data_IF_998391433158
#
_entry.id   IF_998391433158
#
_cell.length_a   1.000
_cell.length_b   1.000
_cell.length_c   1.000
_cell.angle_alpha   90.00
_cell.angle_beta   90.00
_cell.angle_gamma   90.00
#
_symmetry.space_group_name_H-M   'P 1'
#
loop_
_entity.id
_entity.type
_entity.pdbx_description
1 polymer ?
#
# COMPACT_ATOMS: atom_id res chain seq x y z
N UNK A 1 -22.92 -33.92 -31.08
CA UNK A 1 -21.61 -33.28 -31.18
C UNK A 1 -21.59 -33.58 -29.50
N UNK A 2 -20.56 -34.13 -29.49
CA UNK A 2 -19.83 -33.22 -28.60
C UNK A 2 -18.98 -32.84 -27.41
N UNK A 3 -20.09 -32.04 -26.74
CA UNK A 3 -18.96 -30.54 -26.52
C UNK A 3 -18.03 -31.26 -25.69
N UNK A 4 -16.76 -30.81 -26.30
CA UNK A 4 -15.81 -30.61 -25.81
C UNK A 4 -15.13 -29.71 -24.62
N UNK A 5 -15.46 -30.03 -23.21
CA UNK A 5 -15.67 -29.73 -22.26
C UNK A 5 -13.64 -28.98 -22.12
N UNK A 6 -13.90 -27.74 -21.62
CA UNK A 6 -12.62 -27.13 -21.40
C UNK A 6 -11.96 -27.59 -19.84
N UNK A 7 -11.40 -28.00 -19.73
CA UNK A 7 -10.72 -28.34 -18.19
C UNK A 7 -9.36 -27.93 -18.17
N UNK A 8 -8.57 -27.10 -17.38
CA UNK A 8 -7.46 -26.83 -16.62
C UNK A 8 -6.50 -28.85 -16.34
N UNK A 9 -5.50 -28.72 -16.64
CA UNK A 9 -4.60 -29.78 -16.20
C UNK A 9 -3.45 -29.58 -16.03
N UNK A 10 -2.93 -30.07 -14.68
CA UNK A 10 -1.46 -29.76 -14.52
C UNK A 10 -1.12 -31.20 -13.36
N UNK A 11 0.73 -31.29 -13.46
CA UNK A 11 1.16 -32.11 -13.03
C UNK A 11 1.44 -31.04 -11.06
N UNK A 12 1.66 -32.32 -10.24
CA UNK A 12 2.18 -31.85 -9.00
C UNK A 12 3.50 -31.27 -8.92
N UNK A 13 4.35 -31.80 -9.43
CA UNK A 13 5.36 -31.41 -9.98
C UNK A 13 5.81 -29.89 -10.35
N UNK A 14 4.61 -29.81 -11.14
CA UNK A 14 4.60 -28.18 -11.59
C UNK A 14 3.74 -27.32 -10.81
N UNK A 15 2.79 -27.87 -9.84
CA UNK A 15 2.24 -26.81 -9.08
C UNK A 15 3.23 -26.44 -7.98
N UNK A 16 4.29 -27.77 -7.00
CA UNK A 16 5.13 -27.31 -6.62
C UNK A 16 6.58 -26.23 -6.71
N UNK A 17 6.82 -26.52 -7.74
CA UNK A 17 7.64 -25.39 -8.57
C UNK A 17 8.01 -24.40 -9.00
N UNK A 18 6.20 -23.91 -9.27
CA UNK A 18 5.90 -22.50 -9.57
C UNK A 18 5.78 -21.33 -8.11
N UNK A 19 6.34 -20.19 -8.31
CA UNK A 19 6.01 -19.74 -7.17
C UNK A 19 4.61 -18.89 -6.82
N UNK A 20 3.91 -18.57 -8.11
CA UNK A 20 2.48 -18.13 -8.14
C UNK A 20 1.66 -18.98 -9.46
N UNK A 21 0.86 -19.13 -9.27
CA UNK A 21 -0.58 -20.39 -9.68
C UNK A 21 -1.58 -19.82 -9.69
N UNK A 22 -1.76 -19.35 -11.45
CA UNK A 22 -2.66 -19.23 -12.21
C UNK A 22 -3.52 -20.12 -12.79
N UNK A 23 -4.28 -20.32 -11.84
CA UNK A 23 -5.79 -21.77 -12.12
C UNK A 23 -6.73 -20.60 -12.69
N UNK A 24 -7.72 -20.94 -13.13
CA UNK A 24 -9.12 -20.51 -14.09
C UNK A 24 -10.23 -21.29 -13.36
N UNK A 25 -10.48 -20.94 -12.20
CA UNK A 25 -11.22 -21.55 -11.22
C UNK A 25 -13.04 -21.66 -12.05
N UNK A 26 -13.43 -20.92 -13.38
CA UNK A 26 -14.51 -20.75 -14.36
C UNK A 26 -14.49 -22.46 -15.06
N UNK A 27 -13.22 -23.14 -14.71
CA UNK A 27 -13.33 -24.18 -15.51
C UNK A 27 -12.83 -25.50 -15.00
N UNK A 28 -13.45 -26.78 -15.11
CA UNK A 28 -13.11 -27.96 -14.09
C UNK A 28 -11.43 -28.16 -13.90
N UNK A 29 -11.00 -28.32 -12.62
CA UNK A 29 -9.26 -28.27 -12.66
C UNK A 29 -8.80 -29.68 -11.99
N UNK A 30 -7.74 -30.25 -12.96
CA UNK A 30 -7.43 -31.71 -12.19
C UNK A 30 -6.05 -31.60 -12.18
N UNK A 31 -5.60 -31.85 -10.48
CA UNK A 31 -4.23 -32.06 -10.63
C UNK A 31 -3.41 -33.34 -10.43
N UNK A 32 -2.68 -34.16 -10.97
CA UNK A 32 -1.99 -35.71 -11.46
C UNK A 32 -0.92 -35.61 -10.71
N UNK A 33 -0.73 -36.76 -10.43
CA UNK A 33 0.53 -37.66 -9.91
C UNK A 33 1.10 -36.75 -8.90
N UNK A 34 0.13 -36.76 -7.68
CA UNK A 34 0.22 -36.06 -6.25
C UNK A 34 0.90 -37.38 -5.55
N UNK A 35 1.80 -37.22 -4.65
CA UNK A 35 2.53 -38.05 -3.86
C UNK A 35 1.93 -37.97 -2.60
N UNK A 36 1.95 -38.99 -1.62
CA UNK A 36 1.53 -38.79 -0.33
C UNK A 36 2.47 -37.83 0.87
N UNK A 37 3.73 -37.93 0.06
CA UNK A 37 4.83 -37.05 0.97
C UNK A 37 4.72 -35.51 0.90
N UNK A 38 3.87 -34.92 -0.46
CA UNK A 38 3.48 -33.63 -1.12
C UNK A 38 2.41 -33.15 -1.05
N UNK A 39 1.50 -34.36 -0.16
CA UNK A 39 0.19 -33.75 0.31
C UNK A 39 -0.04 -32.79 0.89
N UNK A 40 0.57 -32.47 2.25
CA UNK A 40 0.36 -30.96 3.02
C UNK A 40 0.85 -30.03 2.37
N UNK A 41 1.73 -29.88 1.20
CA UNK A 41 2.02 -28.85 0.99
C UNK A 41 1.12 -28.42 0.02
N UNK A 42 0.81 -29.49 -0.55
CA UNK A 42 -0.10 -29.63 -2.09
C UNK A 42 -1.88 -28.72 -1.09
N UNK A 43 -2.19 -29.34 -0.27
CA UNK A 43 -3.19 -28.96 0.66
C UNK A 43 -3.57 -27.77 0.90
N UNK A 44 -1.94 -27.38 1.63
CA UNK A 44 -2.03 -25.81 1.73
C UNK A 44 -2.08 -24.64 0.67
N UNK A 45 -1.21 -24.76 -0.48
CA UNK A 45 -1.49 -23.98 -1.99
C UNK A 45 -2.49 -23.92 -2.77
N UNK A 46 -3.51 -25.05 -2.73
CA UNK A 46 -4.39 -25.26 -3.09
C UNK A 46 -5.79 -24.98 -2.12
N UNK A 47 -5.61 -24.83 -0.74
CA UNK A 47 -6.33 -23.89 -0.12
C UNK A 47 -6.31 -22.49 0.05
N UNK A 48 -5.22 -22.32 -0.07
CA UNK A 48 -4.90 -20.73 -0.34
C UNK A 48 -5.72 -20.22 -1.90
N UNK A 49 -6.02 -21.09 -2.96
CA UNK A 49 -6.46 -20.21 -4.27
C UNK A 49 -7.71 -20.77 -4.03
N UNK A 50 -8.50 -21.79 -3.44
CA UNK A 50 -9.86 -22.63 -3.56
C UNK A 50 -10.72 -22.25 -1.84
N UNK A 51 -9.65 -21.98 -1.11
CA UNK A 51 -10.42 -22.28 0.22
C UNK A 51 -10.59 -23.78 0.72
N UNK A 52 -10.43 -23.67 2.23
CA UNK A 52 -9.72 -25.36 2.58
C UNK A 52 -11.22 -25.64 2.57
N UNK A 53 -12.32 -25.35 2.59
CA UNK A 53 -13.72 -26.23 2.73
C UNK A 53 -14.44 -25.97 1.18
N UNK A 54 -13.79 -26.01 0.37
CA UNK A 54 -13.97 -26.46 -1.27
C UNK A 54 -14.29 -27.89 -1.25
N UNK A 55 -15.57 -28.64 -1.90
CA UNK A 55 -15.83 -29.96 -1.83
C UNK A 55 -14.89 -30.14 -3.16
N UNK A 56 -13.88 -31.14 -3.09
CA UNK A 56 -12.78 -31.82 -4.32
C UNK A 56 -13.99 -33.60 -4.38
N UNK A 57 -13.13 -33.97 -5.58
CA UNK A 57 -12.66 -35.62 -5.56
C UNK A 57 -11.71 -35.84 -6.09
N UNK A 58 -11.12 -36.95 -4.94
CA UNK A 58 -10.21 -37.72 -5.06
C UNK A 58 -9.91 -39.14 -5.89
N UNK A 59 -8.80 -39.32 -6.63
CA UNK A 59 -8.73 -40.69 -7.20
C UNK A 59 -7.68 -40.91 -6.77
N UNK A 60 -7.01 -42.06 -6.15
CA UNK A 60 -6.59 -42.76 -5.71
C UNK A 60 -4.99 -43.38 -6.51
N UNK A 61 -4.49 -43.57 -6.43
CA UNK A 61 -3.09 -44.45 -7.45
C UNK A 61 -3.46 -45.87 -7.89
N UNK A 62 -4.53 -46.36 -6.67
CA UNK A 62 -5.23 -47.93 -6.64
C UNK A 62 -5.88 -47.69 -7.27
N UNK A 63 -6.82 -46.59 -7.78
CA UNK A 63 -8.12 -46.22 -8.51
C UNK A 63 -9.42 -46.42 -7.91
N UNK A 64 -9.55 -46.31 -6.34
CA UNK A 64 -10.45 -45.73 -5.34
C UNK A 64 -10.77 -44.32 -5.72
N UNK A 65 -12.03 -44.18 -5.50
CA UNK A 65 -12.49 -42.55 -5.73
C UNK A 65 -13.57 -42.51 -4.68
N UNK A 66 -13.34 -40.80 -4.73
CA UNK A 66 -14.06 -40.61 -3.09
C UNK A 66 -14.23 -38.81 -2.98
N UNK A 67 -15.07 -38.88 -2.42
CA UNK A 67 -15.50 -37.17 -2.78
C UNK A 67 -15.23 -36.44 -0.91
N UNK A 68 -14.34 -35.30 -0.72
CA UNK A 68 -14.11 -34.82 0.51
C UNK A 68 -13.86 -33.10 0.42
N UNK A 69 -13.56 -32.37 1.27
CA UNK A 69 -13.49 -31.14 1.73
C UNK A 69 -11.87 -30.95 1.60
N UNK A 70 -11.54 -30.10 0.45
CA UNK A 70 -9.82 -30.32 0.51
C UNK A 70 -8.72 -30.00 1.72
N UNK A 71 -9.35 -29.05 3.04
CA UNK A 71 -8.67 -28.91 3.93
C UNK A 71 -8.94 -30.19 5.37
N UNK A 72 -9.44 -31.64 4.17
CA UNK A 72 -9.69 -32.62 5.17
C UNK A 72 -8.88 -33.57 4.29
N UNK A 73 -8.24 -33.33 3.00
CA UNK A 73 -7.28 -34.19 2.76
C UNK A 73 -6.67 -34.66 3.05
N UNK A 74 -6.29 -36.04 3.12
CA UNK A 74 -4.98 -36.61 2.97
C UNK A 74 -4.67 -37.35 2.44
N UNK A 75 -3.44 -37.69 2.08
CA UNK A 75 -3.49 -38.80 0.90
C UNK A 75 -1.97 -39.61 0.75
N UNK A 76 -2.23 -40.72 1.16
CA UNK A 76 -1.56 -41.64 0.90
C UNK A 76 -0.75 -42.95 -0.08
N UNK A 77 0.34 -42.89 -0.77
CA UNK A 77 0.89 -43.22 -1.52
C UNK A 77 1.39 -42.50 -2.47
N UNK A 78 1.52 -42.76 -4.48
CA UNK A 78 1.71 -42.38 -5.50
C UNK A 78 0.97 -42.17 -6.51
N UNK A 79 0.53 -41.31 -7.56
CA UNK A 79 -0.43 -41.19 -8.62
C UNK A 79 -1.35 -40.92 -7.77
N UNK A 80 -1.96 -39.98 -7.46
CA UNK A 80 -3.19 -39.36 -6.35
C UNK A 80 -3.67 -38.18 -8.01
N UNK A 81 -4.93 -38.16 -7.56
CA UNK A 81 -5.52 -37.00 -8.52
C UNK A 81 -6.50 -36.16 -7.99
N UNK A 82 -6.61 -35.23 -8.10
CA UNK A 82 -7.38 -34.04 -7.46
C UNK A 82 -8.39 -33.56 -8.41
N UNK A 83 -9.53 -33.47 -8.05
CA UNK A 83 -10.09 -32.75 -9.10
C UNK A 83 -11.55 -31.70 -8.93
N UNK A 84 -11.05 -30.83 -8.87
CA UNK A 84 -11.98 -29.67 -8.55
C UNK A 84 -13.16 -29.47 -9.32
N UNK A 85 -14.45 -29.04 -8.96
CA UNK A 85 -15.80 -29.05 -10.01
C UNK A 85 -15.07 -26.93 -10.21
N UNK A 86 -15.79 -26.49 -11.61
CA UNK A 86 -15.42 -25.49 -11.47
C UNK A 86 -16.52 -24.47 -10.85
N UNK A 87 -15.97 -22.93 -10.39
CA UNK A 87 -16.82 -21.96 -9.75
C UNK A 87 -17.00 -21.03 -10.35
N UNK A 88 -17.90 -21.57 -10.97
CA UNK A 88 -18.30 -20.65 -12.35
C UNK A 88 -19.15 -19.32 -11.53
N UNK A 89 -19.79 -19.21 -10.71
CA UNK A 89 -20.56 -17.55 -10.26
C UNK A 89 -19.51 -17.41 -8.63
N UNK A 90 -19.37 -16.00 -8.78
CA UNK A 90 -18.49 -15.36 -8.11
C UNK A 90 -19.33 -15.58 -6.55
N UNK A 91 -20.49 -15.50 -6.52
CA UNK A 91 -21.05 -15.38 -4.97
C UNK A 91 -20.88 -16.66 -4.35
N UNK A 92 -20.69 -18.08 -5.18
CA UNK A 92 -20.28 -19.19 -4.61
C UNK A 92 -18.91 -19.29 -4.50
N UNK A 93 -17.83 -18.09 -4.52
CA UNK A 93 -16.65 -18.37 -3.93
C UNK A 93 -16.20 -18.25 -2.61
N UNK A 94 -15.16 -18.80 -2.27
CA UNK A 94 -14.75 -18.35 -0.91
C UNK A 94 -13.06 -17.43 -0.67
N UNK A 95 -12.51 -17.47 -2.15
CA UNK A 95 -11.31 -17.21 -2.05
C UNK A 95 -11.56 -16.03 -3.84
N UNK A 96 -10.68 -15.08 -3.92
CA UNK A 96 -10.97 -14.53 -5.22
C UNK A 96 -9.78 -14.09 -5.70
N UNK A 97 -9.17 -14.06 -7.12
CA UNK A 97 -8.23 -13.49 -7.36
C UNK A 97 -8.07 -12.15 -7.93
N UNK A 98 -7.29 -11.58 -8.51
CA UNK A 98 -7.74 -10.29 -9.04
C UNK A 98 -8.28 -10.32 -10.38
N UNK A 99 -8.65 -11.33 -10.95
CA UNK A 99 -9.12 -11.02 -12.36
C UNK A 99 -10.98 -11.45 -11.47
N UNK A 100 -11.00 -11.96 -10.42
CA UNK A 100 -12.40 -11.76 -9.74
C UNK A 100 -12.99 -10.86 -9.97
N UNK A 101 -11.85 -9.43 -9.07
CA UNK A 101 -12.05 -8.44 -8.84
C UNK A 101 -12.14 -7.44 -10.07
N UNK A 102 -11.57 -8.01 -11.06
CA UNK A 102 -12.00 -7.33 -12.43
C UNK A 102 -13.19 -7.37 -12.94
N UNK A 103 -13.91 -8.89 -13.00
CA UNK A 103 -15.25 -8.59 -12.78
C UNK A 103 -16.17 -8.00 -12.36
N UNK A 104 -15.93 -8.35 -10.98
CA UNK A 104 -17.27 -7.58 -10.18
C UNK A 104 -16.88 -6.03 -10.47
N UNK A 105 -15.89 -5.50 -11.12
CA UNK A 105 -15.74 -4.19 -11.55
C UNK A 105 -16.57 -3.75 -12.51
N UNK A 106 -16.23 -4.72 -13.74
CA UNK A 106 -16.78 -4.77 -15.06
C UNK A 106 -18.32 -4.83 -14.72
N UNK A 107 -19.17 -5.84 -13.95
CA UNK A 107 -20.62 -6.11 -13.59
C UNK A 107 -20.94 -4.50 -12.81
N UNK A 108 -20.49 -4.55 -11.94
CA UNK A 108 -21.25 -3.58 -11.24
C UNK A 108 -20.80 -1.99 -11.99
N UNK A 109 -20.44 -2.09 -12.82
CA UNK A 109 -20.55 -0.49 -13.74
C UNK A 109 -20.63 -0.96 -15.04
N UNK A 110 -21.28 -2.11 -15.61
CA UNK A 110 -21.77 -2.29 -16.76
C UNK A 110 -23.29 -2.32 -17.02
N UNK A 111 -23.97 -1.72 -17.14
CA UNK A 111 -25.55 -2.57 -18.12
C UNK A 111 -26.33 -3.14 -17.14
N UNK A 112 -27.33 -3.37 -16.48
CA UNK A 112 -28.02 -3.25 -15.22
C UNK A 112 -27.33 -3.25 -13.83
N UNK A 113 -25.95 -3.14 -13.79
CA UNK A 113 -25.31 -2.53 -12.59
C UNK A 113 -25.82 -2.25 -11.86
N UNK A 114 -24.51 -1.47 -10.79
CA UNK A 114 -25.00 -0.54 -9.66
C UNK A 114 -24.92 1.05 -10.04
N UNK A 115 -25.96 1.43 -9.84
CA UNK A 115 -26.56 3.01 -10.50
C UNK A 115 -25.54 3.79 -9.86
N UNK A 116 -25.05 3.93 -8.69
CA UNK A 116 -24.00 4.53 -7.93
C UNK A 116 -22.59 4.51 -8.59
N UNK A 117 -22.55 3.54 -8.40
CA UNK A 117 -20.92 2.62 -9.37
C UNK A 117 -20.73 3.27 -10.52
N UNK A 118 -21.64 3.11 -11.24
CA UNK A 118 -21.80 3.75 -12.59
C UNK A 118 -21.90 5.31 -13.05
N UNK A 119 -22.09 5.84 -11.41
CA UNK A 119 -22.05 7.50 -11.84
C UNK A 119 -20.87 7.93 -11.71
N UNK A 120 -19.95 7.08 -11.14
CA UNK A 120 -18.72 7.54 -9.92
C UNK A 120 -17.43 7.85 -11.83
N UNK A 121 -16.70 9.13 -11.62
CA UNK A 121 -15.76 9.23 -12.75
C UNK A 121 -14.18 9.59 -11.53
N UNK A 122 -13.22 9.61 -12.02
CA UNK A 122 -11.92 9.54 -11.74
C UNK A 122 -11.96 10.92 -10.76
N UNK A 123 -12.68 12.59 -11.11
CA UNK A 123 -13.01 13.21 -10.51
C UNK A 123 -13.73 13.05 -8.80
N UNK A 124 -14.73 12.12 -9.07
CA UNK A 124 -15.91 12.31 -8.09
C UNK A 124 -15.13 10.65 -7.08
N UNK A 125 -14.08 10.31 -7.10
CA UNK A 125 -13.82 9.13 -6.40
C UNK A 125 -12.11 9.52 -6.08
N UNK A 126 -11.72 10.89 -6.47
CA UNK A 126 -10.76 10.80 -5.90
C UNK A 126 -10.18 11.34 -4.95
N UNK A 127 -10.83 11.50 -3.79
CA UNK A 127 -10.85 11.94 -2.48
C UNK A 127 -10.80 10.51 -2.06
N UNK A 128 -11.36 9.26 -2.42
CA UNK A 128 -11.76 7.93 -1.45
C UNK A 128 -9.70 7.38 -1.59
N UNK A 129 -9.75 7.60 -2.72
CA UNK A 129 -8.06 7.43 -2.88
C UNK A 129 -7.20 7.85 -1.77
N UNK A 130 -7.31 8.97 -1.69
CA UNK A 130 -6.74 9.94 -0.65
C UNK A 130 -6.95 9.53 1.17
N UNK A 131 -7.99 9.41 1.23
CA UNK A 131 -8.71 8.92 2.60
C UNK A 131 -8.29 7.51 2.48
N UNK A 132 -8.27 5.98 1.46
CA UNK A 132 -7.75 4.62 2.10
C UNK A 132 -6.31 5.19 2.08
N UNK A 133 -5.59 5.73 1.62
CA UNK A 133 -3.98 5.77 1.82
C UNK A 133 -3.99 6.40 3.27
N UNK A 134 -4.78 7.50 3.96
CA UNK A 134 -4.42 7.24 4.79
C UNK A 134 -4.85 6.57 6.27
N UNK A 135 -5.61 5.61 5.75
CA UNK A 135 -6.17 5.04 6.84
C UNK A 135 -5.55 3.62 6.58
N UNK A 136 -5.17 3.53 5.70
CA UNK A 136 -4.03 2.19 5.42
C UNK A 136 -2.57 2.88 6.40
N UNK A 137 -2.21 4.00 6.35
CA UNK A 137 -1.35 4.58 7.49
C UNK A 137 -1.71 4.40 8.53
N UNK A 138 -2.70 4.87 8.79
CA UNK A 138 -3.12 4.60 10.33
C UNK A 138 -3.31 3.14 10.82
N UNK A 139 -3.32 2.32 10.00
CA UNK A 139 -3.60 0.89 10.30
C UNK A 139 -2.19 0.40 11.02
N UNK A 140 -1.06 0.76 9.81
CA UNK A 140 0.32 0.86 9.96
C UNK A 140 0.79 1.39 11.36
N UNK A 141 0.47 2.31 11.65
CA UNK A 141 0.81 2.93 12.93
C UNK A 141 0.62 2.43 14.09
N UNK A 142 -0.60 1.73 13.92
CA UNK A 142 -1.81 0.84 15.27
C UNK A 142 -1.34 -0.65 15.30
N UNK A 143 -0.46 -0.85 14.04
CA UNK A 143 0.12 -2.02 13.60
C UNK A 143 -0.97 -3.23 13.48
N UNK A 144 -2.03 -2.69 13.39
CA UNK A 144 -3.86 -3.42 13.78
C UNK A 144 -4.16 -4.08 12.65
N UNK A 145 -3.59 -5.61 12.60
CA UNK A 145 -3.53 -6.48 11.24
C UNK A 145 -5.72 -6.63 10.63
N UNK A 146 -6.22 -6.74 11.03
CA UNK A 146 -7.41 -6.49 10.65
C UNK A 146 -7.51 -4.99 10.02
N UNK A 147 -7.43 -4.00 10.64
CA UNK A 147 -7.26 -2.84 9.47
C UNK A 147 -6.72 -2.87 8.26
N UNK A 148 -5.28 -3.48 8.38
CA UNK A 148 -3.99 -3.35 7.51
C UNK A 148 -4.57 -4.18 6.15
N UNK A 149 -5.21 -5.36 6.45
CA UNK A 149 -6.24 -6.24 5.86
C UNK A 149 -7.14 -5.57 4.77
N UNK A 150 -7.93 -4.90 5.74
CA UNK A 150 -9.36 -4.09 5.03
C UNK A 150 -8.38 -2.79 4.48
N UNK A 151 -7.71 -1.97 4.45
CA UNK A 151 -7.39 -0.74 3.87
C UNK A 151 -6.22 -1.05 2.47
N UNK A 152 -5.64 -2.39 3.04
CA UNK A 152 -4.87 -2.88 1.75
C UNK A 152 -5.80 -3.00 0.74
N UNK A 153 -6.88 -3.82 0.98
CA UNK A 153 -7.99 -4.05 -0.07
C UNK A 153 -8.56 -2.68 -0.35
N UNK A 154 -9.21 -2.01 0.06
CA UNK A 154 -9.80 -0.57 -0.39
C UNK A 154 -8.66 0.40 -0.99
N UNK A 155 -7.17 0.62 -0.96
CA UNK A 155 -6.40 1.07 -1.97
C UNK A 155 -6.12 0.26 -2.86
N UNK A 156 -6.02 -1.25 -3.11
CA UNK A 156 -6.32 -1.98 -4.35
C UNK A 156 -7.32 -1.32 -5.27
N UNK A 157 -8.84 -1.19 -4.48
CA UNK A 157 -9.93 -0.95 -4.54
C UNK A 157 -9.97 -0.35 -5.58
N UNK A 158 -9.23 1.26 -4.92
CA UNK A 158 -9.72 2.34 -5.85
C UNK A 158 -8.69 2.74 -6.93
N UNK A 159 -7.31 1.68 -7.14
CA UNK A 159 -6.62 1.71 -8.35
C UNK A 159 -7.41 0.84 -9.36
N UNK A 160 -8.34 -0.46 -9.16
CA UNK A 160 -8.79 -0.99 -9.94
C UNK A 160 -10.25 -0.29 -10.31
N UNK A 161 -10.78 0.47 -9.59
CA UNK A 161 -11.73 1.51 -9.96
C UNK A 161 -11.31 2.68 -10.80
N UNK A 162 -10.42 2.91 -10.64
CA UNK A 162 -9.82 4.30 -12.30
C UNK A 162 -9.36 3.44 -12.60
N UNK A 163 -8.82 2.25 -13.20
CA UNK A 163 -8.84 1.36 -14.41
C UNK A 163 -9.75 0.92 -14.85
N UNK A 164 -11.08 0.44 -14.28
CA UNK A 164 -12.22 0.05 -15.32
C UNK A 164 -12.75 1.76 -15.78
N UNK A 165 -13.01 2.80 -15.04
CA UNK A 165 -13.45 3.78 -15.63
C UNK A 165 -12.10 4.29 -16.92
N UNK A 166 -11.12 4.28 -16.84
CA UNK A 166 -10.21 4.63 -17.83
C UNK A 166 -10.33 3.33 -19.19
N UNK A 167 -10.64 2.28 -18.68
CA UNK A 167 -11.12 1.12 -19.42
C UNK A 167 -12.07 1.28 -20.51
N UNK A 168 -13.54 2.00 -20.18
CA UNK A 168 -14.42 2.27 -20.10
C UNK A 168 -14.51 3.66 -21.46
N UNK A 169 -13.37 4.51 -20.94
CA UNK A 169 -12.85 5.41 -21.72
C UNK A 169 -11.89 5.31 -22.60
N UNK A 170 -11.56 4.04 -23.45
CA UNK A 170 -10.89 3.95 -23.92
C UNK A 170 -9.76 4.43 -24.00
N UNK A 171 -8.78 4.64 -22.72
CA UNK A 171 -7.71 5.21 -22.63
C UNK A 171 -6.78 4.28 -22.20
N UNK A 172 -6.88 3.08 -21.47
CA UNK A 172 -6.13 1.64 -21.38
C UNK A 172 -6.72 0.55 -20.66
N UNK A 173 -6.10 -0.44 -20.60
CA UNK A 173 -6.80 -1.67 -19.87
C UNK A 173 -5.96 -1.88 -18.64
N UNK A 174 -6.52 -3.22 -18.23
CA UNK A 174 -6.03 -3.55 -16.80
C UNK A 174 -4.66 -4.52 -16.98
N UNK A 175 -4.42 -4.70 -18.64
CA UNK A 175 -3.12 -5.46 -19.47
C UNK A 175 -2.01 -4.43 -19.25
N UNK A 176 -2.66 -3.42 -20.04
CA UNK A 176 -1.58 -2.08 -19.73
C UNK A 176 -1.34 -1.55 -18.46
N UNK A 177 -2.10 -1.31 -17.51
CA UNK A 177 -1.35 -1.08 -16.13
C UNK A 177 -0.73 -1.95 -15.09
N UNK A 178 -1.28 -3.18 -15.41
CA UNK A 178 -0.43 -4.13 -15.10
C UNK A 178 1.01 -4.59 -15.60
N UNK A 179 1.33 -4.56 -17.25
CA UNK A 179 2.18 -4.44 -18.16
C UNK A 179 3.83 -3.03 -17.46
N UNK A 180 2.79 -2.19 -17.45
CA UNK A 180 3.71 -0.86 -17.23
C UNK A 180 4.21 -1.23 -15.54
N UNK A 181 3.45 -1.33 -14.45
CA UNK A 181 4.19 -1.58 -13.37
C UNK A 181 5.11 -2.52 -13.16
N UNK A 182 4.75 -4.15 -13.91
CA UNK A 182 5.79 -5.00 -13.85
C UNK A 182 7.16 -4.55 -14.41
N UNK A 183 7.07 -4.14 -15.96
CA UNK A 183 8.00 -3.89 -16.95
C UNK A 183 8.89 -2.12 -15.86
N UNK A 184 8.17 -1.64 -15.38
CA UNK A 184 9.46 -0.62 -14.32
C UNK A 184 9.71 -1.17 -13.04
N UNK A 185 9.05 -2.53 -12.53
CA UNK A 185 9.56 -3.47 -11.60
C UNK A 185 11.38 -4.17 -11.99
N UNK A 186 10.91 -4.53 -13.43
CA UNK A 186 11.75 -5.78 -13.57
C UNK A 186 13.14 -4.39 -14.32
N UNK A 187 12.18 -3.75 -14.80
CA UNK A 187 14.14 -2.88 -15.46
C UNK A 187 14.60 -1.75 -14.11
N UNK A 188 14.06 -1.86 -13.20
CA UNK A 188 14.94 -1.31 -11.79
C UNK A 188 15.31 -1.94 -11.19
N UNK A 189 15.08 -3.32 -10.90
CA UNK A 189 15.83 -4.28 -10.22
C UNK A 189 17.17 -5.21 -11.34
N UNK A 190 17.65 -4.20 -11.65
CA UNK A 190 18.58 -5.25 -12.48
C UNK A 190 20.04 -6.24 -12.02
N UNK A 191 19.59 -5.68 -10.78
CA UNK A 191 20.47 -7.04 -9.81
C UNK A 191 19.57 -8.21 -9.22
N UNK A 192 18.42 -7.74 -9.70
CA UNK A 192 17.09 -9.40 -9.48
C UNK A 192 17.06 -9.89 -11.13
N UNK A 193 16.69 -9.26 -11.69
CA UNK A 193 16.22 -9.65 -13.12
C UNK A 193 17.27 -9.36 -14.65
N UNK A 194 18.45 -8.70 -14.14
CA UNK A 194 19.38 -8.49 -14.71
C UNK A 194 20.49 -9.52 -14.92
N UNK A 195 22.00 -8.69 -15.05
CA UNK A 195 23.28 -9.39 -14.51
C UNK A 195 23.56 -8.41 -13.52
N UNK A 196 23.23 -7.39 -13.17
CA UNK A 196 23.83 -6.60 -11.63
C UNK A 196 23.98 -7.62 -10.72
N UNK A 197 24.62 -7.54 -9.37
CA UNK A 197 24.43 -7.98 -8.48
C UNK A 197 24.65 -6.76 -7.42
N UNK A 198 23.93 -7.15 -6.01
CA UNK A 198 23.92 -6.12 -4.92
C UNK A 198 24.13 -6.81 -3.98
N UNK A 199 25.30 -6.75 -3.42
CA UNK A 199 25.74 -7.26 -1.89
C UNK A 199 25.12 -6.92 -0.49
N UNK A 200 24.44 -5.65 -0.82
CA UNK A 200 24.09 -4.71 0.14
C UNK A 200 22.53 -4.22 -0.36
N UNK A 201 21.60 -3.16 0.47
CA UNK A 201 20.52 -2.86 0.35
C UNK A 201 20.59 -0.86 -0.26
N UNK A 202 21.72 -0.61 0.18
CA UNK A 202 22.37 0.65 -0.30
C UNK A 202 22.68 0.48 -1.95
N UNK A 203 23.79 -0.84 -2.31
CA UNK A 203 24.24 -0.52 -3.43
C UNK A 203 22.62 -1.39 -4.64
N UNK A 204 21.84 -1.75 -4.36
CA UNK A 204 20.14 -2.28 -4.56
C UNK A 204 19.50 -0.84 -5.37
N UNK A 205 19.78 0.04 -4.49
CA UNK A 205 18.58 1.59 -3.72
C UNK A 205 19.34 2.17 -5.06
N UNK A 206 20.64 2.10 -5.05
CA UNK A 206 21.76 2.74 -6.57
C UNK A 206 21.19 2.38 -7.77
N UNK A 207 21.69 1.03 -7.90
CA UNK A 207 20.81 0.10 -9.53
C UNK A 207 19.39 0.99 -9.74
N UNK A 208 18.02 0.80 -8.64
CA UNK A 208 16.96 1.34 -8.96
C UNK A 208 17.12 2.69 -9.01
N UNK A 209 17.99 3.86 -8.35
CA UNK A 209 17.93 5.14 -8.71
C UNK A 209 18.46 5.37 -9.96
N UNK A 210 19.71 4.56 -10.60
CA UNK A 210 20.26 4.65 -12.03
C UNK A 210 19.63 4.33 -13.00
N UNK A 211 18.66 3.37 -12.58
CA UNK A 211 17.84 2.87 -13.39
C UNK A 211 16.15 3.66 -13.91
N UNK A 212 16.17 4.49 -12.77
CA UNK A 212 15.16 5.49 -13.20
C UNK A 212 15.04 6.75 -13.42
N UNK A 213 16.41 7.27 -13.31
CA UNK A 213 17.00 7.88 -14.02
C UNK A 213 17.24 8.12 -15.44
N UNK A 214 17.56 6.53 -16.21
CA UNK A 214 17.28 6.34 -17.43
C UNK A 214 16.09 6.15 -18.07
N UNK A 215 15.19 6.01 -17.55
CA UNK A 215 13.75 5.75 -18.13
C UNK A 215 13.13 7.36 -18.28
N UNK A 216 13.32 8.27 -17.09
CA UNK A 216 12.64 9.55 -16.53
C UNK A 216 13.27 10.87 -18.24
N UNK A 217 14.12 10.23 -17.98
CA UNK A 217 14.90 11.27 -19.64
C UNK A 217 14.91 12.42 -18.84
N UNK A 218 14.81 13.26 -18.04
CA UNK A 218 14.99 14.74 -17.21
C UNK A 218 15.79 15.42 -18.04
N UNK A 219 14.96 16.39 -18.51
CA UNK A 219 15.93 17.46 -19.70
C UNK A 219 17.14 18.38 -18.77
N UNK A 220 16.41 18.65 -17.61
CA UNK A 220 17.04 19.73 -16.44
C UNK A 220 16.71 18.99 -14.88
N UNK A 221 17.16 19.69 -13.65
CA UNK A 221 16.66 19.53 -12.47
C UNK A 221 15.46 20.00 -12.46
N UNK A 222 14.97 21.71 -12.68
CA UNK A 222 14.45 22.22 -12.50
C UNK A 222 13.16 21.60 -13.47
N UNK A 223 12.97 20.51 -14.82
CA UNK A 223 12.14 19.49 -15.56
C UNK A 223 11.76 18.44 -14.04
N UNK A 224 12.63 18.23 -13.92
CA UNK A 224 12.26 16.59 -12.51
C UNK A 224 11.81 17.28 -11.51
N UNK A 225 12.17 18.69 -11.03
CA UNK A 225 11.10 19.40 -9.99
C UNK A 225 9.57 19.86 -10.32
N UNK A 226 9.58 19.95 -11.57
CA UNK A 226 7.91 20.37 -12.37
C UNK A 226 7.07 18.79 -12.64
N UNK A 227 7.61 17.96 -12.41
CA UNK A 227 7.11 16.53 -12.41
C UNK A 227 6.94 16.00 -11.33
N UNK A 228 6.94 16.61 -10.22
CA UNK A 228 6.66 16.38 -8.65
C UNK A 228 5.23 17.24 -8.78
N UNK A 229 4.11 16.39 -8.18
CA UNK A 229 2.93 16.10 -8.10
C UNK A 229 2.22 17.51 -7.13
N UNK A 230 1.67 18.81 -7.51
CA UNK A 230 1.69 19.88 -6.98
C UNK A 230 0.86 19.75 -5.79
N UNK A 231 -0.02 18.67 -5.84
CA UNK A 231 -1.02 18.13 -5.21
C UNK A 231 -0.34 17.01 -3.76
N UNK A 232 0.73 16.93 -3.40
CA UNK A 232 1.27 16.46 -2.08
C UNK A 232 1.10 17.50 -1.30
N UNK A 233 1.32 17.09 0.02
CA UNK A 233 1.03 17.80 1.19
C UNK A 233 2.60 18.63 1.36
N UNK A 234 2.43 19.91 1.75
CA UNK A 234 3.30 20.55 1.54
C UNK A 234 4.70 20.46 2.25
N UNK A 235 4.88 19.54 2.99
CA UNK A 235 6.06 19.60 3.73
C UNK A 235 6.91 18.13 3.06
N UNK A 236 5.55 16.98 1.90
CA UNK A 236 6.16 16.35 1.66
C UNK A 236 6.55 16.55 0.05
N UNK A 237 5.72 17.57 -0.37
CA UNK A 237 6.55 18.57 -1.39
C UNK A 237 7.68 19.32 -1.72
N UNK A 238 8.06 19.96 -0.38
CA UNK A 238 9.08 20.62 -0.12
C UNK A 238 10.25 19.68 -0.16
N UNK A 239 10.12 18.48 0.72
CA UNK A 239 11.37 17.10 0.52
C UNK A 239 11.80 16.91 -0.33
N UNK A 240 10.26 16.64 -1.75
CA UNK A 240 10.79 15.72 -2.86
C UNK A 240 11.91 17.18 -3.78
N UNK A 241 11.69 18.09 -3.61
CA UNK A 241 12.35 19.24 -4.66
C UNK A 241 13.55 19.31 -4.37
N UNK A 242 13.89 19.38 -2.83
CA UNK A 242 15.16 19.36 -1.93
C UNK A 242 15.96 18.45 -2.52
N UNK A 243 15.01 17.00 -2.05
CA UNK A 243 16.44 15.78 -3.14
C UNK A 243 16.58 15.74 -4.11
N UNK A 244 16.23 16.73 -4.94
CA UNK A 244 16.35 16.83 -6.56
C UNK A 244 17.14 17.97 -6.43
N UNK A 245 17.51 18.62 -5.30
CA UNK A 245 18.45 19.58 -5.82
C UNK A 245 19.37 19.49 -5.18
N UNK A 246 19.87 18.63 -3.98
CA UNK A 246 20.69 17.90 -3.43
C UNK A 246 21.50 17.17 -4.72
N UNK A 247 20.71 16.12 -5.93
CA UNK A 247 21.37 15.56 -6.81
C UNK A 247 22.84 16.62 -7.17
N UNK A 248 22.28 17.76 -7.30
CA UNK A 248 22.88 18.59 -8.57
C UNK A 248 24.07 19.31 -7.61
N UNK A 249 24.22 18.96 -6.09
CA UNK A 249 25.12 19.55 -5.58
C UNK A 249 24.80 21.09 -4.85
N UNK A 250 23.36 21.23 -5.13
CA UNK A 250 22.75 22.49 -4.26
C UNK A 250 21.79 21.84 -3.34
N UNK A 251 22.83 22.35 -1.76
CA UNK A 251 22.48 21.40 -0.76
C UNK A 251 23.34 22.07 0.27
N UNK A 252 22.95 22.38 1.57
CA UNK A 252 23.91 22.50 2.80
C UNK A 252 24.43 21.80 2.73
N UNK A 253 25.87 21.85 3.66
CA UNK A 253 26.99 20.65 3.80
C UNK A 253 27.16 19.88 4.16
N UNK A 254 26.09 20.55 5.48
CA UNK A 254 26.16 19.37 6.82
C UNK A 254 24.73 20.48 7.37
N UNK A 255 24.17 19.10 8.31
CA UNK A 255 23.17 19.65 9.37
C UNK A 255 23.58 20.57 10.38
N UNK A 256 24.44 21.67 10.43
CA UNK A 256 25.10 22.35 11.37
C UNK A 256 24.75 23.51 10.42
N UNK A 257 25.68 23.59 9.33
CA UNK A 257 24.88 24.60 8.71
C UNK A 257 23.75 25.32 7.91
N UNK A 258 22.68 23.93 8.06
CA UNK A 258 20.68 24.33 7.85
C UNK A 258 20.73 24.33 8.80
N UNK A 259 20.87 24.13 10.19
CA UNK A 259 20.50 24.49 11.48
C UNK A 259 20.56 25.59 12.02
N UNK A 260 21.69 26.60 10.98
CA UNK A 260 21.91 27.84 11.34
C UNK A 260 20.97 28.90 10.47
N UNK A 261 20.49 28.05 9.35
CA UNK A 261 19.56 29.18 8.47
C UNK A 261 18.41 28.86 8.81
N UNK A 262 18.28 27.94 10.04
CA UNK A 262 16.71 27.69 10.54
C UNK A 262 16.49 28.72 11.27
N UNK A 263 17.74 29.49 11.92
CA UNK A 263 17.43 30.23 13.29
C UNK A 263 17.39 31.79 12.51
N UNK A 264 18.21 31.64 11.44
CA UNK A 264 17.96 33.18 10.45
C UNK A 264 16.84 33.25 9.90
N UNK A 265 16.35 32.19 9.36
CA UNK A 265 14.97 32.07 9.13
C UNK A 265 13.89 32.51 10.36
N UNK A 266 13.87 32.26 11.35
CA UNK A 266 13.17 32.43 12.84
C UNK A 266 13.67 33.84 12.66
N UNK A 267 14.91 34.54 12.95
CA UNK A 267 15.04 36.16 12.95
C UNK A 267 14.51 36.87 11.88
N UNK A 268 14.00 36.36 10.61
CA UNK A 268 13.82 37.64 9.46
C UNK A 268 12.32 37.34 9.98
N UNK A 269 11.50 36.17 10.22
CA UNK A 269 10.21 36.07 10.51
C UNK A 269 9.65 36.92 11.88
N UNK A 270 10.85 36.91 13.12
CA UNK A 270 10.61 37.63 13.56
C UNK A 270 10.90 39.65 13.71
N UNK A 271 11.17 39.90 13.00
CA UNK A 271 11.49 41.01 11.97
C UNK A 271 11.10 41.68 11.02
N UNK A 272 9.94 40.93 10.54
CA UNK A 272 9.14 41.16 9.57
C UNK A 272 8.46 42.37 9.25
N UNK A 273 9.03 43.42 8.54
CA UNK A 273 8.44 44.71 8.70
C UNK A 273 7.24 45.07 7.60
N UNK A 274 6.23 43.85 7.45
CA UNK A 274 4.95 43.78 7.22
C UNK A 274 4.46 42.39 7.45
N UNK A 275 2.90 42.54 7.22
CA UNK A 275 2.01 41.15 7.60
C UNK A 275 2.51 40.24 5.84
N UNK A 276 3.00 40.37 4.56
CA UNK A 276 3.15 40.02 3.64
C UNK A 276 4.71 39.08 3.91
N UNK A 277 5.37 40.51 4.12
CA UNK A 277 6.62 39.90 4.54
C UNK A 277 6.86 38.85 5.61
N UNK A 278 6.18 38.38 6.60
CA UNK A 278 6.35 37.93 7.86
C UNK A 278 5.63 36.61 7.19
N UNK A 279 4.09 36.60 6.18
CA UNK A 279 3.92 35.36 5.77
C UNK A 279 5.01 34.62 4.68
N UNK A 280 5.67 34.88 3.71
CA UNK A 280 6.98 34.54 3.48
C UNK A 280 7.86 34.22 4.27
N UNK A 281 8.59 34.68 4.90
CA UNK A 281 9.60 34.41 6.12
C UNK A 281 8.69 33.06 6.89
N UNK A 282 7.66 32.80 7.08
CA UNK A 282 6.78 31.48 7.71
C UNK A 282 6.66 31.19 7.10
N UNK A 283 6.88 30.55 5.49
CA UNK A 283 7.73 29.49 4.24
C UNK A 283 8.31 29.30 4.58
N UNK A 284 9.49 30.22 4.76
CA UNK A 284 11.12 29.58 4.41
C UNK A 284 11.75 29.15 5.88
N UNK A 285 11.41 29.57 6.96
CA UNK A 285 11.18 28.77 7.88
C UNK A 285 10.61 27.18 8.46
N UNK A 286 9.79 26.88 7.91
CA UNK A 286 8.72 25.84 7.17
C UNK A 286 9.64 25.43 6.06
N UNK A 287 9.87 25.85 5.53
CA UNK A 287 11.02 25.14 3.82
C UNK A 287 12.41 24.17 4.60
N UNK A 288 13.27 25.33 5.22
CA UNK A 288 14.30 25.01 6.10
C UNK A 288 14.18 24.07 7.36
N UNK A 289 13.48 23.96 8.10
CA UNK A 289 13.16 22.79 8.76
C UNK A 289 13.13 21.65 8.06
N UNK A 290 12.21 21.62 7.21
CA UNK A 290 12.45 20.54 6.06
C UNK A 290 13.00 19.89 5.93
N UNK A 291 14.20 20.72 5.11
CA UNK A 291 15.68 20.22 4.83
C UNK A 291 16.31 19.70 6.08
N UNK A 292 16.26 20.28 6.89
CA UNK A 292 17.14 20.12 8.16
C UNK A 292 16.77 18.70 8.75
N UNK A 293 15.65 18.72 8.99
CA UNK A 293 14.77 16.77 8.83
C UNK A 293 14.86 16.05 8.03
N UNK A 294 16.05 16.38 6.86
CA UNK A 294 15.83 15.41 5.95
C UNK A 294 17.63 14.86 6.14
N UNK A 295 18.43 16.08 6.75
CA UNK A 295 19.80 15.20 7.17
C UNK A 295 19.69 14.55 8.07
N UNK A 296 18.78 14.36 8.88
CA UNK A 296 18.52 13.08 10.03
C UNK A 296 17.55 11.73 9.60
N UNK A 297 17.41 12.13 8.56
CA UNK A 297 16.32 11.10 7.73
C UNK A 297 15.35 11.05 8.18
N UNK A 298 14.19 12.26 8.97
CA UNK A 298 13.44 11.90 9.19
C UNK A 298 11.96 12.87 8.17
N UNK A 299 11.22 11.87 7.95
CA UNK A 299 10.15 12.63 6.98
C UNK A 299 9.41 13.09 7.93
N UNK A 300 9.08 14.66 7.15
CA UNK A 300 8.34 15.51 8.25
C UNK A 300 6.70 15.84 7.85
N UNK A 301 6.28 14.89 7.37
CA UNK A 301 5.10 14.67 7.37
C UNK A 301 4.55 14.09 8.26
N UNK A 302 5.25 12.75 8.14
CA UNK A 302 5.04 11.45 9.59
C UNK A 302 5.57 12.38 11.03
N UNK A 303 6.76 13.09 10.88
CA UNK A 303 6.65 13.75 12.07
C UNK A 303 5.55 14.76 12.52
N UNK A 304 5.09 15.37 11.92
CA UNK A 304 3.86 16.41 12.25
C UNK A 304 3.08 15.75 12.70
N UNK A 305 2.50 14.58 11.98
CA UNK A 305 1.57 13.98 11.94
C UNK A 305 1.17 12.99 13.80
N UNK A 306 2.37 13.07 13.25
CA UNK A 306 2.51 12.05 15.09
C UNK A 306 2.60 13.47 16.21
N UNK A 307 2.88 14.35 16.14
CA UNK A 307 2.91 15.39 17.32
C UNK A 307 1.97 15.79 17.10
N UNK A 308 0.60 15.89 16.26
CA UNK A 308 -0.79 16.17 16.50
C UNK A 308 -1.27 15.08 16.82
N UNK A 309 -1.26 13.64 16.70
CA UNK A 309 -1.76 12.54 17.38
C UNK A 309 -1.37 12.70 19.19
N UNK A 310 -0.21 13.23 19.27
CA UNK A 310 0.29 12.84 20.60
C UNK A 310 -0.24 14.41 20.76
N UNK A 311 -0.72 15.44 20.55
CA UNK A 311 -1.35 16.71 21.20
C UNK A 311 -2.71 16.62 21.28
N UNK A 312 -3.28 15.68 20.50
CA UNK A 312 -4.42 14.99 20.39
C UNK A 312 -4.90 14.17 21.97
N UNK A 313 -3.93 13.35 21.89
CA UNK A 313 -4.05 12.52 23.32
C UNK A 313 -3.33 13.00 24.25
N UNK A 314 -2.59 14.49 24.69
CA UNK A 314 -2.68 14.64 25.95
C UNK A 314 -3.93 16.03 26.23
N UNK A 315 -4.16 16.50 24.84
CA UNK A 315 -5.23 17.49 25.09
C UNK A 315 -6.54 16.67 25.80
N UNK A 316 -6.65 15.69 25.50
CA UNK A 316 -8.02 14.34 25.74
C UNK A 316 -7.94 14.00 26.80
N UNK A 317 -6.71 13.60 27.60
CA UNK A 317 -6.10 13.09 28.73
C UNK A 317 -6.80 14.81 29.79
N UNK A 318 -6.17 15.93 29.30
CA UNK A 318 -6.30 17.24 30.20
C UNK A 318 -7.96 17.22 30.43
N UNK A 319 -8.63 16.98 29.81
CA UNK A 319 -10.16 17.50 29.35
C UNK A 319 -10.55 16.37 30.44
N UNK A 320 -10.24 15.13 30.30
CA UNK A 320 -10.29 13.87 31.35
C UNK A 320 -10.47 14.84 32.67
N UNK A 321 -9.29 15.12 33.22
CA UNK A 321 -9.02 15.58 34.30
C UNK A 321 -9.61 16.33 34.57
N UNK A 322 -10.18 17.71 34.21
CA UNK A 322 -10.58 18.66 34.17
C UNK A 322 -12.34 18.65 34.20
N UNK A 323 -12.61 17.53 33.81
CA UNK A 323 -13.98 16.99 33.64
C UNK A 323 -14.12 16.37 35.17
N UNK A 324 -13.48 15.50 35.57
CA UNK A 324 -13.24 14.45 36.36
C UNK A 324 -13.22 15.28 37.95
N UNK A 325 -12.88 16.71 37.80
CA UNK A 325 -12.71 18.28 39.03
C UNK A 325 -13.80 18.56 38.94
N UNK A 326 -14.78 17.93 38.33
CA UNK A 326 -16.08 19.14 37.88
C UNK A 326 -16.48 20.54 37.40
N UNK A 327 -15.46 20.99 36.70
CA UNK A 327 -14.88 21.95 36.50
C UNK A 327 -15.10 21.77 34.62
N UNK A 328 -14.96 22.73 33.55
CA UNK A 328 -15.13 22.89 32.08
C UNK A 328 -13.77 23.51 31.86
N UNK A 329 -13.57 23.32 30.77
CA UNK A 329 -11.95 23.44 30.28
C UNK A 329 -12.12 25.16 30.23
N UNK A 330 -13.04 25.50 29.74
CA UNK A 330 -13.63 27.33 29.58
C UNK A 330 -13.47 27.83 31.19
N UNK A 331 -13.46 27.07 32.26
CA UNK A 331 -13.76 27.53 33.56
C UNK A 331 -12.06 27.94 34.08
N UNK A 332 -10.93 26.90 33.32
CA UNK A 332 -10.06 26.72 34.06
C UNK A 332 -9.40 27.82 33.05
N UNK A 333 -7.67 28.70 34.27
CA UNK A 333 -7.10 29.68 33.82
C UNK A 333 -5.92 28.33 33.03
N UNK A 334 -4.91 29.35 32.06
CA UNK A 334 -4.08 28.87 31.52
C UNK A 334 -2.86 28.20 32.51
N UNK A 335 -2.49 28.53 33.37
CA UNK A 335 -1.86 28.15 34.07
C UNK A 335 -1.99 26.54 35.33
N UNK A 336 -3.78 26.79 35.00
CA UNK A 336 -4.43 25.67 35.77
C UNK A 336 -4.15 24.18 34.66
N UNK A 337 -4.82 24.91 33.21
CA UNK A 337 -4.24 23.51 32.11
C UNK A 337 -2.72 23.62 31.97
N UNK A 338 -1.93 24.31 31.88
CA UNK A 338 -0.88 23.92 32.30
C UNK A 338 0.04 22.98 32.77
N UNK A 339 -0.39 23.23 34.38
CA UNK A 339 -0.01 22.25 35.44
C UNK A 339 -0.90 21.01 35.35
N UNK A 340 -1.88 20.85 34.52
CA UNK A 340 -2.01 19.70 34.25
C UNK A 340 -1.27 18.59 33.14
N UNK A 341 -1.45 19.27 32.20
CA UNK A 341 -0.56 19.26 30.73
C UNK A 341 0.78 18.55 31.12
N UNK A 342 1.77 19.19 32.33
CA UNK A 342 2.74 18.92 32.54
C UNK A 342 2.96 17.69 33.44
N UNK A 343 1.53 17.38 34.20
CA UNK A 343 1.90 16.44 34.87
C UNK A 343 2.05 14.99 34.45
N UNK A 344 2.93 14.25 35.63
CA UNK A 344 3.24 12.80 34.77
C UNK A 344 1.42 11.97 34.47
N UNK A 345 0.46 12.10 35.15
CA UNK A 345 -0.27 11.57 34.36
C UNK A 345 -0.65 11.72 33.20
N UNK A 346 -0.50 12.89 32.42
CA UNK A 346 -0.69 13.29 30.75
C UNK A 346 0.74 12.62 30.27
N UNK A 347 1.97 12.91 30.85
CA UNK A 347 3.48 12.59 30.06
C UNK A 347 3.50 11.26 30.30
N UNK A 348 2.88 10.35 31.07
CA UNK A 348 3.54 8.96 31.12
C UNK A 348 3.24 8.01 30.33
N UNK A 349 2.46 8.39 29.05
CA UNK A 349 2.45 7.81 27.86
C UNK A 349 3.93 8.09 27.00
N UNK A 350 4.73 7.31 27.80
CA UNK A 350 5.94 6.88 26.50
C UNK A 350 5.58 5.91 25.25
N UNK A 351 6.11 6.53 24.35
CA UNK A 351 6.44 6.40 22.80
C UNK A 351 6.21 5.03 22.72
N UNK A 352 6.04 3.97 22.47
CA UNK A 352 6.02 2.49 22.20
C UNK A 352 6.74 3.04 20.52
N UNK A 353 7.79 2.96 19.88
CA UNK A 353 8.27 2.93 18.64
C UNK A 353 8.03 1.60 17.68
#
# INVERSE_FOLDING_TARGET
MEQAQTYTYMLASDLLSEPVHCINKRYPFILAGVNGKDSDEIVKILSDIYGAETPISVMTGDGKAYQIVLGMVYLEGENNTICFAPQTKLIDRTRFDFSDLEEILIRLRGEGGCEWDRAQTHESIRINLIEEAYELVEAIDLANKAMLLEETGDVLLQAVFHTQIAKEEGMFTYADMLSAVCRKLIDRHTHIFGTNHAENAEQALNFWNEAKKKEKKYLSSADAMSRVPKNLPALLYAEKIQKIAKKVNFDFPDAKECYKKVLEELDEFNNAYSDANRVEEAGDVLFTVVNLLRFYHIDPEMALADANKKFFKRFDKVEQIVTARGKKMEECTIEELDEIWNSDEVRSDKWVY
#
